data_IF_263164755735
#
_entry.id   IF_263164755735
#
_cell.length_a   1.000
_cell.length_b   1.000
_cell.length_c   1.000
_cell.angle_alpha   90.00
_cell.angle_beta   90.00
_cell.angle_gamma   90.00
#
_symmetry.space_group_name_H-M   'P 1'
#
loop_
_entity.id
_entity.type
_entity.pdbx_description
1 polymer ?
#
# COMPACT_ATOMS: atom_id res chain seq x y z
N UNK A 1 13.60 0.54 -37.93
CA UNK A 1 13.71 2.01 -36.35
C UNK A 1 12.60 2.26 -35.43
N UNK A 2 13.14 2.03 -34.28
CA UNK A 2 12.18 2.24 -33.17
C UNK A 2 10.78 2.90 -32.89
N UNK A 3 9.44 3.00 -33.41
CA UNK A 3 8.61 4.11 -33.60
C UNK A 3 8.53 4.66 -32.48
N UNK A 4 9.23 5.10 -31.34
CA UNK A 4 8.95 5.58 -30.27
C UNK A 4 9.85 6.72 -29.74
N UNK A 5 9.77 7.47 -29.08
CA UNK A 5 10.47 8.57 -28.71
C UNK A 5 11.00 8.54 -27.30
N UNK A 6 12.35 9.29 -26.63
CA UNK A 6 12.31 9.50 -25.64
C UNK A 6 11.37 9.98 -24.87
N UNK A 7 10.47 10.44 -25.09
CA UNK A 7 9.60 10.88 -24.32
C UNK A 7 8.29 10.02 -24.17
N UNK A 8 7.95 9.36 -24.72
CA UNK A 8 7.26 8.03 -24.71
C UNK A 8 8.15 7.23 -23.96
N UNK A 9 9.37 6.29 -23.59
CA UNK A 9 9.90 6.28 -22.64
C UNK A 9 9.55 6.97 -21.11
N UNK A 10 9.97 8.09 -21.05
CA UNK A 10 9.70 8.90 -20.29
C UNK A 10 8.43 8.66 -19.41
N UNK A 11 7.34 8.91 -20.51
CA UNK A 11 5.49 8.50 -20.19
C UNK A 11 5.29 7.59 -19.83
N UNK A 12 5.47 6.66 -20.56
CA UNK A 12 5.56 5.14 -19.80
C UNK A 12 6.20 4.50 -18.50
N UNK A 13 7.72 4.85 -18.51
CA UNK A 13 8.40 5.29 -16.74
C UNK A 13 7.42 5.44 -16.18
N UNK A 14 7.43 7.08 -16.11
CA UNK A 14 6.22 7.66 -15.65
C UNK A 14 4.64 7.17 -14.72
N UNK A 15 4.23 6.31 -15.64
CA UNK A 15 3.07 5.77 -15.81
C UNK A 15 3.20 4.22 -14.84
N UNK A 16 3.82 3.83 -15.37
CA UNK A 16 4.16 2.63 -14.48
C UNK A 16 5.16 2.19 -13.33
N UNK A 17 6.27 3.41 -13.52
CA UNK A 17 7.06 2.97 -12.13
C UNK A 17 8.22 1.78 -12.95
N UNK A 18 8.63 1.31 -14.01
CA UNK A 18 9.08 0.21 -14.57
C UNK A 18 10.57 0.94 -14.31
N UNK A 19 11.97 0.32 -14.59
CA UNK A 19 13.05 0.54 -15.00
C UNK A 19 12.85 0.88 -16.38
N UNK A 20 13.82 2.16 -16.49
CA UNK A 20 13.71 2.69 -17.92
C UNK A 20 14.35 1.76 -19.23
N UNK A 21 15.22 0.44 -19.04
CA UNK A 21 15.39 -0.28 -19.66
C UNK A 21 14.18 -1.36 -19.89
N UNK A 22 13.67 -1.79 -18.98
CA UNK A 22 12.28 -2.49 -18.99
C UNK A 22 11.27 -2.05 -19.89
N UNK A 23 10.99 -0.76 -19.54
CA UNK A 23 10.17 0.28 -20.80
C UNK A 23 10.58 0.38 -22.15
N UNK A 24 11.82 0.71 -22.31
CA UNK A 24 12.97 0.53 -23.66
C UNK A 24 12.39 -0.69 -24.21
N UNK A 25 12.73 -1.49 -23.96
CA UNK A 25 12.80 -3.29 -24.14
C UNK A 25 10.71 -3.87 -24.83
N UNK A 26 9.93 -3.13 -23.51
CA UNK A 26 8.57 -3.58 -23.40
C UNK A 26 8.20 -2.55 -25.62
N UNK A 27 8.38 -1.39 -25.22
CA UNK A 27 8.01 -0.57 -26.69
C UNK A 27 9.19 -0.70 -27.42
N UNK A 28 10.14 -1.33 -27.52
CA UNK A 28 10.99 -2.15 -28.85
C UNK A 28 9.80 -3.17 -29.60
N UNK A 29 9.43 -4.16 -28.39
CA UNK A 29 8.64 -5.42 -28.69
C UNK A 29 7.39 -5.10 -29.31
N UNK A 30 6.80 -3.69 -28.50
CA UNK A 30 5.39 -3.18 -29.38
C UNK A 30 5.71 -2.54 -30.07
N UNK A 31 6.03 -2.79 -30.89
CA UNK A 31 7.10 -1.67 -31.92
C UNK A 31 5.83 -0.02 -31.96
N UNK A 32 6.54 0.33 -30.61
CA UNK A 32 6.25 1.66 -30.13
C UNK A 32 4.45 1.93 -29.34
N UNK A 33 4.06 0.94 -29.72
CA UNK A 33 2.40 0.85 -28.87
C UNK A 33 2.41 0.62 -27.65
N UNK A 34 2.24 2.02 -26.94
CA UNK A 34 2.29 2.27 -25.24
C UNK A 34 1.20 0.84 -24.76
N UNK A 35 0.22 0.52 -25.02
CA UNK A 35 -0.89 -0.15 -24.63
C UNK A 35 0.00 -1.79 -24.64
N UNK A 36 0.15 -1.89 -25.61
CA UNK A 36 1.06 -3.21 -26.30
C UNK A 36 2.00 -3.33 -24.90
N UNK A 37 2.70 -2.26 -24.62
CA UNK A 37 4.19 -2.04 -24.21
C UNK A 37 3.90 -2.13 -22.53
N UNK A 38 3.15 -1.28 -22.15
CA UNK A 38 2.54 -2.04 -20.58
C UNK A 38 1.80 -3.14 -20.20
N UNK A 39 1.46 -3.63 -21.28
CA UNK A 39 0.83 -5.61 -21.17
C UNK A 39 2.08 -6.23 -21.20
N UNK A 40 2.99 -6.03 -21.72
CA UNK A 40 4.33 -7.17 -22.05
C UNK A 40 5.08 -6.58 -20.63
N UNK A 41 5.14 -5.54 -20.00
CA UNK A 41 5.70 -4.63 -18.80
C UNK A 41 4.37 -5.57 -17.79
N UNK A 42 3.62 -5.63 -17.72
CA UNK A 42 2.79 -6.20 -16.81
C UNK A 42 3.08 -7.66 -16.84
N UNK A 43 2.83 -8.59 -17.61
CA UNK A 43 3.15 -9.85 -17.81
C UNK A 43 4.33 -10.44 -17.53
N UNK A 44 6.00 -9.69 -18.02
CA UNK A 44 6.75 -9.99 -17.56
C UNK A 44 7.44 -9.71 -15.99
N UNK A 45 6.66 -8.77 -15.65
CA UNK A 45 6.27 -8.37 -14.20
C UNK A 45 6.17 -9.79 -13.63
N UNK A 46 4.75 -10.33 -13.82
CA UNK A 46 4.31 -11.26 -12.68
C UNK A 46 5.15 -12.51 -13.10
N UNK A 47 6.07 -12.88 -14.22
CA UNK A 47 6.61 -13.99 -13.83
C UNK A 47 7.89 -13.59 -13.12
N UNK A 48 8.19 -12.23 -12.91
CA UNK A 48 9.13 -12.63 -11.85
C UNK A 48 9.22 -11.94 -10.76
N UNK A 49 8.01 -12.72 -10.48
CA UNK A 49 7.42 -12.16 -9.12
C UNK A 49 7.89 -13.86 -8.25
N UNK A 50 7.48 -14.83 -8.76
CA UNK A 50 7.94 -16.31 -8.33
C UNK A 50 9.43 -16.12 -7.30
N UNK A 51 10.58 -15.35 -8.10
CA UNK A 51 11.92 -15.56 -8.43
C UNK A 51 12.32 -14.11 -7.16
N UNK A 52 11.05 -13.54 -7.25
CA UNK A 52 11.37 -12.37 -5.38
C UNK A 52 11.12 -12.84 -4.48
N UNK A 53 9.76 -13.87 -4.28
CA UNK A 53 9.26 -14.97 -2.93
C UNK A 53 10.26 -14.54 -1.47
N UNK A 54 11.52 -14.81 -2.03
CA UNK A 54 12.77 -15.35 -1.16
C UNK A 54 13.12 -13.80 -0.85
N UNK A 55 12.83 -12.86 -1.27
CA UNK A 55 13.61 -11.33 -1.00
C UNK A 55 12.55 -10.71 0.32
N UNK A 56 13.20 -10.04 1.34
CA UNK A 56 12.74 -9.51 2.32
C UNK A 56 12.52 -8.22 1.74
N UNK A 57 11.54 -7.86 2.19
CA UNK A 57 10.53 -6.65 2.35
C UNK A 57 10.12 -5.95 3.93
N UNK A 58 10.95 -5.01 3.84
CA UNK A 58 11.68 -4.55 5.18
C UNK A 58 11.19 -3.31 5.61
N UNK A 59 10.96 -2.11 4.22
CA UNK A 59 10.38 -1.21 4.07
C UNK A 59 9.11 -1.43 3.87
N UNK A 60 8.13 0.25 3.93
CA UNK A 60 6.59 0.32 3.74
C UNK A 60 6.36 1.91 4.46
N UNK A 61 4.81 1.54 5.04
CA UNK A 61 3.70 2.15 4.90
C UNK A 61 2.97 1.47 5.90
N UNK A 62 2.48 2.01 6.82
CA UNK A 62 1.57 2.11 8.11
C UNK A 62 0.39 2.82 7.33
N UNK A 63 -0.70 2.08 6.75
CA UNK A 63 -2.35 2.92 6.93
C UNK A 63 -3.10 2.73 7.86
N UNK A 64 -4.25 3.74 8.32
CA UNK A 64 -5.10 3.55 9.30
C UNK A 64 -5.75 4.66 9.19
N UNK A 65 -7.24 3.99 9.62
CA UNK A 65 -8.24 4.94 9.83
C UNK A 65 -8.91 4.79 10.96
N UNK A 66 -9.87 5.20 11.74
CA UNK A 66 -11.06 5.27 12.46
C UNK A 66 -12.31 6.47 11.80
N UNK A 67 -13.33 5.47 12.45
CA UNK A 67 -14.52 6.31 12.54
C UNK A 67 -15.02 6.45 14.19
N UNK A 68 -14.03 6.25 15.05
CA UNK A 68 -13.92 6.74 16.59
C UNK A 68 -14.54 5.80 17.46
N UNK A 69 -15.45 4.62 16.25
CA UNK A 69 -16.09 2.79 17.23
C UNK A 69 -14.99 1.83 16.78
N UNK A 70 -14.26 1.91 15.50
CA UNK A 70 -13.79 1.07 14.52
C UNK A 70 -12.46 1.81 14.35
N UNK A 71 -11.46 1.10 14.59
CA UNK A 71 -9.97 1.17 13.94
C UNK A 71 -9.07 0.24 12.99
N UNK A 72 -9.12 0.50 11.83
CA UNK A 72 -8.17 -0.23 10.68
C UNK A 72 -6.94 0.14 10.54
N UNK A 73 -5.82 -0.74 10.37
CA UNK A 73 -4.63 -0.24 10.66
C UNK A 73 -4.27 -1.55 9.43
N UNK A 74 -3.41 -1.05 8.34
CA UNK A 74 -2.62 -2.06 7.35
C UNK A 74 -1.29 -1.51 7.07
N UNK A 75 -0.66 -2.95 7.31
CA UNK A 75 0.94 -2.67 6.96
C UNK A 75 1.17 -3.38 5.64
N UNK A 76 1.95 -2.59 4.79
CA UNK A 76 2.07 -2.63 3.40
C UNK A 76 3.82 -2.33 3.35
N UNK A 77 4.42 -3.51 2.77
CA UNK A 77 5.97 -3.76 2.43
C UNK A 77 6.48 -3.46 1.31
N UNK A 78 7.57 -2.90 1.16
CA UNK A 78 8.37 -3.14 0.07
C UNK A 78 9.54 -3.34 0.82
N UNK A 79 10.85 -3.64 -0.88
CA UNK A 79 11.83 -4.03 -0.57
C UNK A 79 12.99 -2.67 0.19
N UNK A 80 12.39 -1.65 -0.32
CA UNK A 80 13.46 -0.41 -0.39
C UNK A 80 12.37 1.05 -0.21
N UNK A 81 12.68 1.74 0.96
CA UNK A 81 12.33 2.87 1.79
C UNK A 81 12.00 4.10 0.14
N UNK A 82 12.60 3.70 -1.22
CA UNK A 82 12.30 4.17 -2.04
C UNK A 82 11.01 3.95 -2.63
N UNK A 83 10.67 3.16 -2.83
CA UNK A 83 8.85 2.50 -2.84
C UNK A 83 8.14 3.48 -2.16
N UNK A 84 8.56 3.17 -0.28
CA UNK A 84 7.73 3.64 0.36
C UNK A 84 7.40 4.87 0.18
N UNK A 85 8.27 5.78 0.10
CA UNK A 85 8.24 7.09 0.01
C UNK A 85 7.01 7.12 -1.57
N UNK A 86 7.36 6.94 -2.50
CA UNK A 86 6.79 6.73 -4.10
C UNK A 86 5.10 7.37 -3.68
N UNK A 87 4.41 8.31 -4.44
CA UNK A 87 2.78 8.70 -4.41
C UNK A 87 2.22 7.61 -4.86
N UNK A 88 2.65 6.43 -5.28
CA UNK A 88 1.41 5.52 -6.07
C UNK A 88 1.87 4.63 -5.27
N UNK A 89 2.96 4.51 -4.21
CA UNK A 89 2.50 3.50 -3.00
C UNK A 89 2.27 3.80 -2.31
N UNK A 90 2.16 4.77 -1.83
CA UNK A 90 0.71 5.83 -0.67
C UNK A 90 -0.51 5.93 -1.27
N UNK A 91 -0.53 5.62 -2.85
CA UNK A 91 -2.00 5.88 -3.07
C UNK A 91 -2.43 4.42 -2.92
N UNK A 92 -1.61 3.39 -3.13
CA UNK A 92 -2.33 2.09 -3.37
C UNK A 92 -2.11 1.80 -2.03
N UNK A 93 -1.29 1.63 -0.77
CA UNK A 93 -1.56 1.35 0.80
C UNK A 93 -3.10 2.09 1.21
N UNK A 94 -3.42 2.89 0.68
CA UNK A 94 -4.99 3.48 1.13
C UNK A 94 -5.91 2.88 0.45
N UNK A 95 -5.73 2.65 -0.98
CA UNK A 95 -6.51 1.90 -1.72
C UNK A 95 -7.09 0.39 -0.81
N UNK A 96 -6.07 -0.21 -0.51
CA UNK A 96 -5.50 -1.06 0.46
C UNK A 96 -6.37 -1.33 1.65
N UNK A 97 -6.56 -0.42 2.68
CA UNK A 97 -6.89 -0.08 3.56
C UNK A 97 -8.26 0.67 3.63
N UNK A 98 -8.90 0.80 2.55
CA UNK A 98 -9.88 1.01 2.27
C UNK A 98 -11.04 -0.08 1.84
N UNK A 99 -10.25 -1.25 1.32
CA UNK A 99 -10.56 -2.82 1.13
C UNK A 99 -10.73 -3.10 2.55
N UNK A 100 -9.70 -2.61 3.17
CA UNK A 100 -9.64 -3.74 4.81
C UNK A 100 -10.99 -2.95 5.18
N UNK A 101 -11.51 -1.88 5.20
CA UNK A 101 -12.95 -1.16 6.00
C UNK A 101 -13.73 -1.65 5.28
N UNK A 102 -14.26 -1.42 4.02
CA UNK A 102 -15.16 -1.61 3.49
C UNK A 102 -15.60 -3.46 3.54
N UNK A 103 -14.51 -4.30 3.29
CA UNK A 103 -14.60 -5.79 3.45
C UNK A 103 -14.85 -5.86 4.96
N UNK A 104 -14.39 -5.34 5.70
CA UNK A 104 -14.40 -5.87 7.88
C UNK A 104 -13.22 -6.71 7.91
N UNK A 105 -12.71 -6.85 7.01
CA UNK A 105 -11.16 -8.35 7.09
C UNK A 105 -10.94 -7.93 8.56
N UNK A 106 -11.02 -9.22 8.99
CA UNK A 106 -10.10 -9.00 10.00
C UNK A 106 -8.83 -10.10 10.15
N UNK A 107 -8.89 -10.75 9.61
CA UNK A 107 -7.34 -11.04 8.93
C UNK A 107 -6.53 -11.08 7.82
N UNK A 108 -5.29 -11.23 7.35
CA UNK A 108 -4.91 -11.31 6.04
C UNK A 108 -4.70 -12.35 4.93
N UNK A 109 -5.73 -13.51 5.38
CA UNK A 109 -6.30 -14.19 4.23
C UNK A 109 -7.56 -13.29 3.71
N UNK A 110 -8.48 -12.66 4.60
CA UNK A 110 -9.66 -12.48 4.37
C UNK A 110 -9.39 -10.79 3.63
N UNK A 111 -8.21 -10.48 4.27
CA UNK A 111 -8.22 -8.69 3.20
C UNK A 111 -7.65 -9.45 1.80
N UNK A 112 -6.67 -10.49 1.56
CA UNK A 112 -6.34 -10.76 0.61
C UNK A 112 -7.14 -11.06 -0.49
N UNK A 113 -8.21 -11.72 -0.08
CA UNK A 113 -9.61 -11.87 -0.51
C UNK A 113 -10.44 -10.87 -1.25
N UNK A 114 -10.84 -9.94 -0.21
CA UNK A 114 -11.22 -8.73 -0.55
C UNK A 114 -11.08 -8.07 -1.75
N UNK A 115 -12.59 -7.29 -2.53
CA UNK A 115 -12.80 -7.05 -3.42
C UNK A 115 -12.01 -5.64 -3.51
N UNK A 116 -10.90 -5.12 -4.67
CA UNK A 116 -10.35 -4.36 -4.96
C UNK A 116 -10.56 -3.89 -6.40
N UNK A 117 -11.00 -2.81 -6.68
CA UNK A 117 -11.41 -2.90 -8.46
C UNK A 117 -11.76 -3.95 -9.05
N UNK A 118 -11.28 -4.60 -10.19
CA UNK A 118 -11.84 -5.35 -10.91
C UNK A 118 -11.43 -6.80 -10.79
N UNK A 119 -10.61 -6.89 -9.23
CA UNK A 119 -10.40 -8.15 -8.68
C UNK A 119 -10.25 -7.83 -7.62
N UNK A 120 -9.22 -8.75 -6.58
CA UNK A 120 -8.92 -9.09 -5.13
C UNK A 120 -8.09 -7.89 -4.67
N UNK A 121 -7.41 -7.47 -3.33
CA UNK A 121 -6.26 -7.04 -3.14
C UNK A 121 -5.36 -8.27 -3.57
N UNK A 122 -5.34 -9.31 -3.58
CA UNK A 122 -4.13 -10.36 -3.71
C UNK A 122 -3.84 -9.81 -4.95
N UNK A 123 -4.64 -9.98 -6.08
CA UNK A 123 -4.94 -9.54 -7.54
C UNK A 123 -3.45 -8.18 -8.16
N UNK A 124 -4.86 -6.63 -7.12
CA UNK A 124 -4.27 -5.68 -7.45
C UNK A 124 -2.50 -5.92 -6.64
N UNK A 125 -2.45 -6.30 -5.66
CA UNK A 125 -0.70 -6.22 -4.95
C UNK A 125 -0.01 -6.80 -6.06
N UNK A 126 -0.11 -8.02 -6.67
CA UNK A 126 0.72 -9.08 -7.47
C UNK A 126 0.95 -7.80 -8.55
N UNK A 127 -0.36 -7.23 -9.48
CA UNK A 127 -0.19 -6.53 -10.21
C UNK A 127 0.93 -5.12 -9.94
N UNK A 128 0.70 -4.74 -9.23
CA UNK A 128 1.69 -3.29 -8.27
C UNK A 128 3.04 -4.09 -8.47
N UNK A 129 3.48 -4.93 -7.77
CA UNK A 129 4.71 -5.74 -7.86
C UNK A 129 5.32 -5.72 -8.69
N UNK A 130 4.63 -6.32 -9.47
CA UNK A 130 4.94 -6.81 -11.17
C UNK A 130 5.42 -5.57 -11.61
N UNK A 131 5.07 -4.52 -11.56
CA UNK A 131 5.01 -2.96 -12.33
C UNK A 131 6.33 -2.05 -11.55
N UNK A 132 6.49 -2.35 -10.47
CA UNK A 132 7.31 -1.66 -9.40
C UNK A 132 9.09 -2.47 -9.57
N UNK A 133 8.31 -3.60 -9.87
CA UNK A 133 9.80 -4.37 -9.67
C UNK A 133 10.61 -4.52 -8.42
N UNK A 134 9.72 -4.68 -7.52
CA UNK A 134 9.96 -5.19 -5.88
C UNK A 134 8.75 -5.71 -5.51
N UNK A 135 9.75 -6.87 -4.31
CA UNK A 135 9.11 -7.61 -3.46
C UNK A 135 7.87 -6.71 -2.67
N UNK A 136 6.50 -6.73 -2.97
CA UNK A 136 5.16 -6.28 -2.02
C UNK A 136 4.84 -7.19 -1.23
N UNK A 137 4.41 -6.82 -0.07
CA UNK A 137 3.69 -7.54 0.42
C UNK A 137 2.78 -6.99 1.79
N UNK A 138 1.65 -7.57 2.02
CA UNK A 138 0.61 -7.07 3.16
C UNK A 138 1.29 -7.59 4.58
N UNK A 139 1.83 -7.09 5.51
CA UNK A 139 2.45 -7.28 6.18
C UNK A 139 1.77 -8.12 7.44
N UNK A 140 0.52 -6.83 7.88
CA UNK A 140 -0.64 -7.07 8.70
C UNK A 140 -1.65 -6.66 8.78
N UNK A 141 -2.62 -6.66 9.28
CA UNK A 141 -3.86 -6.22 9.15
C UNK A 141 -4.24 -5.99 10.94
N UNK A 142 -4.73 -5.01 11.75
CA UNK A 142 -4.94 -5.04 12.93
C UNK A 142 -6.79 -4.08 12.43
N UNK A 143 -7.80 -5.00 13.27
CA UNK A 143 -8.91 -4.23 13.54
C UNK A 143 -9.57 -4.45 14.90
N UNK A 144 -9.67 -3.38 15.67
CA UNK A 144 -10.34 -3.08 16.81
C UNK A 144 -11.34 -2.49 16.78
N UNK A 145 -12.30 -2.57 18.12
CA UNK A 145 -13.58 -1.88 17.95
C UNK A 145 -13.83 -1.53 19.11
N UNK A 146 -14.80 -0.62 19.68
CA UNK A 146 -14.81 0.33 21.19
C UNK A 146 -15.81 0.98 20.92
N UNK A 147 -15.96 1.44 22.53
CA UNK A 147 -16.70 2.75 22.44
C UNK A 147 -16.01 3.98 21.80
N UNK A 148 -14.81 4.53 22.22
CA UNK A 148 -14.05 4.87 21.32
C UNK A 148 -13.01 4.58 21.04
N UNK A 149 -12.35 4.91 19.84
CA UNK A 149 -10.81 4.02 19.00
C UNK A 149 -10.35 5.40 18.83
N UNK A 150 -8.89 5.36 19.10
CA UNK A 150 -7.96 6.53 18.71
C UNK A 150 -6.85 5.93 18.00
N UNK A 151 -6.25 6.83 17.11
CA UNK A 151 -4.88 6.49 16.20
C UNK A 151 -3.92 7.38 16.64
N UNK A 152 -2.88 6.44 16.78
CA UNK A 152 -1.86 7.27 16.47
C UNK A 152 -0.65 6.69 15.31
N UNK A 153 -0.19 7.33 14.57
CA UNK A 153 0.77 6.84 13.37
C UNK A 153 2.23 7.90 13.77
N UNK A 154 3.29 7.11 14.17
CA UNK A 154 4.35 8.06 14.25
C UNK A 154 4.81 8.16 13.27
N UNK A 155 5.86 9.43 13.37
CA UNK A 155 6.46 9.75 12.08
C UNK A 155 7.77 10.36 12.54
N UNK A 156 8.79 9.64 12.32
CA UNK A 156 10.29 9.36 12.89
C UNK A 156 10.91 10.51 12.03
N UNK A 157 10.37 10.86 10.68
CA UNK A 157 11.34 11.99 9.74
C UNK A 157 10.22 13.03 9.37
N UNK A 158 10.64 14.36 8.84
CA UNK A 158 9.44 14.92 8.30
C UNK A 158 9.21 14.59 6.94
N UNK A 159 10.80 14.24 6.42
CA UNK A 159 10.51 13.52 5.11
C UNK A 159 9.46 12.42 4.90
N UNK A 160 8.83 11.56 5.86
CA UNK A 160 8.69 10.88 5.59
C UNK A 160 6.81 10.99 5.72
N UNK A 161 6.41 10.21 5.57
CA UNK A 161 4.74 10.01 5.76
C UNK A 161 4.46 9.30 7.02
N UNK A 162 3.58 9.64 7.52
CA UNK A 162 3.33 9.08 9.17
C UNK A 162 3.92 7.14 9.29
N UNK A 163 3.47 6.89 9.86
CA UNK A 163 3.14 5.21 9.49
C UNK A 163 4.43 4.56 8.77
N UNK A 164 5.83 5.34 8.33
CA UNK A 164 6.46 4.71 7.04
C UNK A 164 7.64 4.25 7.76
N UNK A 165 7.45 3.64 9.01
CA UNK A 165 8.31 3.36 10.11
C UNK A 165 7.54 2.06 10.54
N UNK A 166 7.63 0.78 9.60
CA UNK A 166 6.91 -0.23 10.19
C UNK A 166 7.32 -1.21 11.97
N UNK A 167 8.52 -0.43 12.05
CA UNK A 167 9.04 -0.86 13.65
C UNK A 167 8.80 0.09 15.08
N UNK A 168 8.13 1.22 14.36
CA UNK A 168 7.98 2.03 15.41
C UNK A 168 6.65 1.70 16.43
N UNK A 169 6.05 2.19 17.40
CA UNK A 169 4.80 2.04 18.19
C UNK A 169 4.22 2.90 17.26
N UNK A 170 3.70 1.79 16.62
CA UNK A 170 2.13 2.19 15.60
C UNK A 170 1.14 1.60 15.92
N UNK A 171 -0.01 1.97 16.79
CA UNK A 171 -1.05 1.52 17.01
C UNK A 171 -2.70 1.92 16.86
N UNK A 172 -3.35 1.26 16.79
CA UNK A 172 -5.18 1.54 16.74
C UNK A 172 -5.53 0.95 17.91
N UNK A 173 -5.78 1.30 19.14
CA UNK A 173 -6.29 1.62 20.62
C UNK A 173 -7.68 1.56 20.95
N UNK A 174 -8.27 0.54 21.33
CA UNK A 174 -9.85 1.13 22.37
C UNK A 174 -9.36 2.00 23.19
N UNK A 175 -9.99 3.45 23.52
CA UNK A 175 -10.01 4.11 24.46
C UNK A 175 -11.07 4.19 24.89
N UNK A 176 -10.97 4.02 26.66
CA UNK A 176 -12.46 3.65 27.41
C UNK A 176 -11.38 5.51 27.92
N UNK A 177 -12.73 6.25 27.71
CA UNK A 177 -13.19 7.57 28.48
C UNK A 177 -13.44 7.23 29.71
N UNK A 178 -13.13 7.21 30.86
CA UNK A 178 -13.76 8.01 32.21
C UNK A 178 -14.88 8.21 32.59
N UNK A 179 -16.11 7.44 32.40
CA UNK A 179 -17.60 7.78 32.57
C UNK A 179 -17.34 9.14 33.19
N UNK A 180 -17.81 10.45 32.41
CA UNK A 180 -18.25 11.51 33.11
C UNK A 180 -18.10 11.86 34.50
N UNK A 181 -16.59 12.72 35.02
CA UNK A 181 -16.86 13.00 36.35
C UNK A 181 -18.05 13.93 36.81
N UNK A 182 -18.74 12.98 37.29
CA UNK A 182 -19.93 13.59 37.92
C UNK A 182 -19.77 15.10 38.83
N UNK A 183 -20.53 16.10 38.57
CA UNK A 183 -19.99 17.50 38.97
C UNK A 183 -20.21 17.04 40.58
N UNK A 184 -19.05 16.97 41.21
CA UNK A 184 -19.53 17.47 42.81
C UNK A 184 -19.97 18.42 43.08
N UNK A 185 -21.32 17.99 43.71
CA UNK A 185 -21.91 19.35 44.38
C UNK A 185 -21.55 19.33 45.30
N UNK A 186 -20.32 20.34 45.47
CA UNK A 186 -20.31 20.73 46.72
C UNK A 186 -21.74 21.54 47.53
N UNK A 187 -22.00 21.03 48.05
CA UNK A 187 -23.69 21.69 49.21
C UNK A 187 -22.74 22.20 50.58
N UNK A 188 -22.82 23.20 50.42
CA UNK A 188 -22.63 24.36 51.74
C UNK A 188 -23.43 24.20 52.55
#
# INVERSE_FOLDING_TARGET
>A
MANFTAADVKALREQTGAGMMDVKKALTEADGDAEKALEIIRLKGLKSLSKREGRQASAGLLAAQTDGTVGVLVEVNSETDFVAKNQKFIDFSNEVLAAAVASGAADLDALLAAPMGEGTVKDRLDAFAAIIGEKLQIGRIVRVEGDNVDLYLHQTSPDLPPGSDTNAPNFVMPVTLPSRLEPTTNSI
#
